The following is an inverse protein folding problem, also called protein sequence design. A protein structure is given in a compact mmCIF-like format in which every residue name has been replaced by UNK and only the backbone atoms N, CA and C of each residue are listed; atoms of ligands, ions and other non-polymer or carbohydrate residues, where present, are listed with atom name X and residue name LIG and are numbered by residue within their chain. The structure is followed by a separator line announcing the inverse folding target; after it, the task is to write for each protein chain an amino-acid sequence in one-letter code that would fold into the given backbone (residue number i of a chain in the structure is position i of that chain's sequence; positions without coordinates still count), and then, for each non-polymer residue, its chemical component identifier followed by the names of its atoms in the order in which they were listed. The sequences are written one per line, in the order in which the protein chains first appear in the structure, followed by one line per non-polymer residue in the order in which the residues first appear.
data_IF_782202901176
#
_entry.id   IF_782202901176
#
_cell.length_a   1.000
_cell.length_b   1.000
_cell.length_c   1.000
_cell.angle_alpha   90.00
_cell.angle_beta   90.00
_cell.angle_gamma   90.00
#
_symmetry.space_group_name_H-M   'P 1'
#
loop_
_entity.id
_entity.type
_entity.pdbx_description
1 polymer ?
#
# COMPACT_ATOMS: atom_id res chain seq x y z
N UNK A 1 -35.43 -26.62 -21.22
CA UNK A 1 -34.42 -27.16 -20.08
C UNK A 1 -33.28 -26.33 -20.27
N UNK A 2 -33.22 -24.91 -20.46
CA UNK A 2 -32.19 -24.33 -20.51
C UNK A 2 -30.91 -24.68 -19.90
N UNK A 3 -30.02 -25.17 -20.54
CA UNK A 3 -28.90 -25.66 -19.55
C UNK A 3 -27.93 -23.85 -20.07
N UNK A 4 -28.15 -22.87 -18.85
CA UNK A 4 -27.28 -22.25 -18.88
C UNK A 4 -26.52 -22.91 -18.17
N UNK A 5 -24.39 -22.36 -18.98
CA UNK A 5 -23.44 -22.75 -18.86
C UNK A 5 -23.09 -21.85 -17.84
N UNK A 6 -23.21 -22.41 -16.61
CA UNK A 6 -22.63 -22.20 -15.46
C UNK A 6 -21.04 -22.02 -15.88
N UNK A 7 -20.46 -20.81 -16.35
CA UNK A 7 -18.93 -20.80 -16.64
C UNK A 7 -18.60 -20.38 -15.78
N UNK A 8 -17.63 -21.47 -15.29
CA UNK A 8 -17.22 -21.18 -14.23
C UNK A 8 -16.42 -20.24 -13.89
N UNK A 9 -16.70 -19.06 -12.67
CA UNK A 9 -16.34 -17.81 -12.74
C UNK A 9 -14.59 -17.47 -13.04
N UNK A 10 -14.68 -16.72 -13.66
CA UNK A 10 -13.40 -16.69 -13.72
C UNK A 10 -12.15 -16.61 -12.43
N UNK A 11 -11.07 -16.27 -12.69
CA UNK A 11 -10.31 -16.08 -11.54
C UNK A 11 -10.14 -14.25 -10.81
N UNK A 12 -10.41 -14.04 -11.53
CA UNK A 12 -10.58 -12.19 -10.95
C UNK A 12 -12.14 -12.08 -10.12
N UNK A 13 -13.22 -12.61 -11.30
CA UNK A 13 -14.78 -12.66 -9.65
C UNK A 13 -14.53 -13.51 -8.80
N UNK A 14 -13.80 -14.58 -8.68
CA UNK A 14 -13.26 -15.16 -7.40
C UNK A 14 -12.63 -14.76 -6.69
N UNK A 15 -11.54 -13.83 -6.80
CA UNK A 15 -10.86 -12.98 -6.16
C UNK A 15 -11.63 -11.35 -6.18
N UNK A 16 -12.24 -10.94 -6.90
CA UNK A 16 -12.94 -9.48 -6.68
C UNK A 16 -14.38 -9.99 -5.60
N UNK A 17 -15.16 -11.20 -5.52
CA UNK A 17 -15.88 -11.88 -4.17
C UNK A 17 -15.24 -11.59 -3.08
N UNK A 18 -14.13 -12.31 -2.90
CA UNK A 18 -13.18 -12.50 -1.70
C UNK A 18 -12.62 -11.20 -0.93
N UNK A 19 -12.52 -9.79 -2.13
CA UNK A 19 -11.99 -8.95 -1.67
C UNK A 19 -13.34 -8.24 -1.24
N UNK A 20 -14.68 -7.90 -1.93
CA UNK A 20 -15.78 -7.61 -1.24
C UNK A 20 -16.33 -7.98 0.10
N UNK A 21 -15.59 -9.57 0.56
CA UNK A 21 -16.04 -9.66 1.97
C UNK A 21 -14.99 -9.04 2.35
N UNK A 22 -13.84 -8.97 2.38
CA UNK A 22 -12.49 -7.89 3.60
C UNK A 22 -13.54 -6.40 3.04
N UNK A 23 -13.94 -5.85 1.98
CA UNK A 23 -13.71 -4.49 2.31
C UNK A 23 -14.94 -4.34 3.01
N UNK A 24 -15.89 -5.58 2.94
CA UNK A 24 -17.14 -5.17 3.77
C UNK A 24 -16.85 -4.71 5.77
N UNK A 25 -15.92 -5.57 6.09
CA UNK A 25 -15.29 -5.53 7.63
C UNK A 25 -14.36 -4.36 7.46
N UNK A 26 -13.83 -4.48 6.56
CA UNK A 26 -12.73 -3.13 6.67
C UNK A 26 -13.87 -1.72 6.97
N UNK A 27 -14.79 -1.96 5.58
CA UNK A 27 -15.45 -0.61 5.91
C UNK A 27 -15.93 -0.11 7.51
N UNK A 28 -16.48 -1.48 7.57
CA UNK A 28 -17.60 -1.38 9.06
C UNK A 28 -16.71 -1.09 10.34
N UNK A 29 -15.29 -1.37 10.40
CA UNK A 29 -14.21 -0.87 11.34
C UNK A 29 -13.98 0.41 10.84
N UNK A 30 -14.34 1.23 9.64
CA UNK A 30 -13.15 2.34 9.77
C UNK A 30 -14.58 3.40 9.82
N UNK A 31 -16.28 2.72 9.83
CA UNK A 31 -17.20 3.40 10.14
C UNK A 31 -17.33 3.97 11.12
N UNK A 32 -17.15 2.82 12.27
CA UNK A 32 -17.29 2.98 13.99
C UNK A 32 -16.13 3.89 14.05
N UNK A 33 -14.55 3.72 13.72
CA UNK A 33 -13.89 4.78 13.97
C UNK A 33 -13.99 5.89 13.65
N UNK A 34 -14.67 6.42 12.20
CA UNK A 34 -15.09 7.48 12.40
C UNK A 34 -15.87 8.21 12.72
N UNK A 35 -17.08 7.31 13.01
CA UNK A 35 -18.28 7.73 13.54
C UNK A 35 -17.10 8.30 15.12
N UNK A 36 -17.02 7.72 15.95
CA UNK A 36 -16.52 8.06 17.14
C UNK A 36 -15.06 8.96 16.82
N UNK A 37 -14.34 9.51 16.03
CA UNK A 37 -13.74 10.87 15.54
C UNK A 37 -14.65 11.96 15.29
N UNK A 38 -16.05 11.81 14.62
CA UNK A 38 -16.70 12.67 14.42
C UNK A 38 -17.37 13.02 15.56
N UNK A 39 -17.56 12.64 16.47
CA UNK A 39 -17.73 13.18 18.35
C UNK A 39 -16.97 13.17 18.81
N UNK A 40 -15.42 13.43 18.50
CA UNK A 40 -14.69 13.60 19.39
C UNK A 40 -14.39 15.55 18.65
N UNK A 41 -14.30 15.15 17.12
CA UNK A 41 -13.97 16.68 16.88
C UNK A 41 -14.72 17.99 17.28
N UNK A 42 -13.76 19.34 17.33
CA UNK A 42 -15.04 20.29 18.04
C UNK A 42 -14.94 21.12 16.49
N UNK A 43 -14.45 20.99 15.17
CA UNK A 43 -14.81 22.06 14.33
C UNK A 43 -16.17 21.59 13.57
N UNK A 44 -17.11 22.12 12.96
CA UNK A 44 -17.91 22.05 11.99
C UNK A 44 -17.29 21.22 10.36
N UNK A 45 -15.81 22.24 10.15
CA UNK A 45 -15.87 21.86 8.82
C UNK A 45 -15.14 20.14 9.18
N UNK A 46 -14.23 20.11 10.27
CA UNK A 46 -14.46 18.46 10.30
C UNK A 46 -14.92 17.51 10.50
N UNK A 47 -16.35 17.67 11.23
CA UNK A 47 -17.24 17.07 11.37
C UNK A 47 -18.46 16.69 9.56
N UNK A 48 -17.85 17.74 9.18
CA UNK A 48 -18.59 17.84 7.65
C UNK A 48 -17.83 16.60 6.90
N UNK A 49 -16.41 16.62 7.41
CA UNK A 49 -15.61 15.69 6.58
C UNK A 49 -15.75 14.29 6.75
N UNK A 50 -15.72 13.79 7.74
CA UNK A 50 -15.76 13.22 8.77
C UNK A 50 -17.48 12.40 8.31
N UNK A 51 -18.63 12.79 8.22
CA UNK A 51 -19.71 12.72 8.09
C UNK A 51 -19.63 12.15 6.96
N UNK A 52 -18.58 13.01 5.60
CA UNK A 52 -18.54 12.62 3.91
C UNK A 52 -18.01 11.24 3.78
N UNK A 53 -16.98 11.11 4.95
CA UNK A 53 -16.08 9.80 5.28
C UNK A 53 -16.90 8.62 5.35
N UNK A 54 -18.09 8.44 6.36
CA UNK A 54 -18.58 7.54 6.72
C UNK A 54 -20.26 7.45 5.98
N UNK A 55 -20.00 8.29 5.35
CA UNK A 55 -21.41 8.08 4.08
C UNK A 55 -20.79 7.43 3.32
N UNK A 56 -19.40 8.01 2.38
CA UNK A 56 -19.38 7.10 1.46
C UNK A 56 -18.65 5.63 1.39
N UNK A 57 -18.25 5.30 2.88
CA UNK A 57 -17.77 3.74 3.69
C UNK A 57 -19.11 3.24 3.56
N UNK A 58 -20.31 3.59 3.76
CA UNK A 58 -21.56 3.19 4.31
C UNK A 58 -21.97 2.82 3.01
N UNK A 59 -21.55 3.51 1.66
CA UNK A 59 -21.95 3.45 0.52
C UNK A 59 -21.30 1.76 -0.18
N UNK A 60 -19.61 2.17 -0.18
CA UNK A 60 -18.67 1.19 -0.71
C UNK A 60 -19.34 -0.42 0.66
N UNK A 61 -19.94 -0.56 1.88
CA UNK A 61 -19.85 -1.23 2.52
C UNK A 61 -21.20 -2.15 1.67
N UNK A 62 -22.38 -1.15 1.43
CA UNK A 62 -23.50 -1.64 0.37
C UNK A 62 -23.52 -2.50 -0.68
N UNK A 63 -22.43 -1.73 -1.28
CA UNK A 63 -22.02 -2.25 -2.95
C UNK A 63 -21.58 -4.08 -2.57
N UNK A 64 -20.11 -3.70 -1.23
CA UNK A 64 -19.36 -4.82 -0.94
C UNK A 64 -20.17 -5.93 -0.82
N UNK A 65 -21.60 -5.77 0.44
CA UNK A 65 -22.60 -7.01 0.28
C UNK A 65 -23.45 -7.14 -0.77
N UNK A 66 -23.64 -6.36 -1.44
CA UNK A 66 -24.02 -6.88 -3.04
C UNK A 66 -23.52 -7.61 -3.83
N UNK A 67 -22.28 -7.12 -3.94
CA UNK A 67 -21.28 -7.79 -4.69
C UNK A 67 -21.02 -9.80 -4.19
N UNK A 68 -21.16 -9.94 -2.38
CA UNK A 68 -21.38 -10.84 -2.12
C UNK A 68 -22.61 -11.59 -2.20
N UNK A 69 -24.07 -11.27 -2.34
CA UNK A 69 -25.03 -11.83 -3.32
C UNK A 69 -25.15 -12.42 -4.56
N UNK A 70 -23.60 -11.87 -5.31
CA UNK A 70 -23.62 -12.79 -7.02
C UNK A 70 -24.03 -10.99 -7.63
N UNK A 71 -24.61 -9.89 -7.27
CA UNK A 71 -24.67 -8.70 -7.56
C UNK A 71 -23.47 -8.16 -8.74
N UNK A 72 -23.37 -7.65 -9.47
CA UNK A 72 -22.25 -7.33 -10.31
C UNK A 72 -21.33 -5.97 -10.21
N UNK A 73 -20.15 -6.82 -9.80
CA UNK A 73 -18.90 -5.85 -9.15
C UNK A 73 -18.69 -5.04 -10.33
N UNK A 74 -19.37 -3.79 -10.14
CA UNK A 74 -18.80 -2.87 -11.14
C UNK A 74 -17.94 -1.75 -11.37
N UNK A 75 -17.56 -1.42 -12.35
CA UNK A 75 -16.59 -0.39 -12.24
C UNK A 75 -16.65 1.00 -11.26
N UNK A 76 -18.23 1.30 -10.69
CA UNK A 76 -18.38 2.18 -9.49
C UNK A 76 -17.76 1.55 -8.31
N UNK A 77 -17.69 0.55 -8.08
CA UNK A 77 -17.04 -0.17 -6.19
C UNK A 77 -15.75 0.26 -6.71
N UNK A 78 -15.28 0.14 -7.38
CA UNK A 78 -13.66 0.52 -7.88
C UNK A 78 -13.25 1.80 -7.77
N UNK A 79 -14.18 2.74 -8.42
CA UNK A 79 -13.62 3.93 -8.37
C UNK A 79 -14.41 4.85 -6.82
N UNK A 80 -15.20 3.55 -6.50
CA UNK A 80 -15.33 4.16 -4.69
C UNK A 80 -14.95 4.38 -3.41
N UNK A 81 -13.99 2.58 -3.88
CA UNK A 81 -13.02 2.26 -3.15
C UNK A 81 -11.59 3.31 -3.11
N UNK A 82 -11.52 3.58 -4.57
CA UNK A 82 -10.18 4.52 -5.09
C UNK A 82 -10.80 6.09 -4.39
N UNK A 83 -11.38 6.58 -3.98
CA UNK A 83 -11.56 7.69 -3.28
C UNK A 83 -12.13 7.51 -2.49
N UNK A 84 -12.46 6.61 -1.14
CA UNK A 84 -12.51 6.50 -0.06
C UNK A 84 -11.16 6.34 0.32
N UNK A 85 -10.16 5.69 0.08
CA UNK A 85 -8.84 5.05 0.47
C UNK A 85 -8.08 6.61 0.06
N UNK A 86 -8.57 7.01 -0.84
CA UNK A 86 -7.78 8.73 -1.44
C UNK A 86 -8.15 9.65 0.19
N UNK A 87 -9.25 9.43 0.20
CA UNK A 87 -9.77 10.23 0.98
C UNK A 87 -9.11 9.87 2.95
N UNK A 88 -9.45 8.99 2.84
CA UNK A 88 -8.48 8.52 3.96
C UNK A 88 -6.85 8.81 4.35
N UNK A 89 -6.35 9.11 2.81
CA UNK A 89 -4.90 9.48 2.69
C UNK A 89 -5.08 10.92 3.30
N UNK A 90 -5.94 11.81 3.20
CA UNK A 90 -5.84 13.08 3.68
C UNK A 90 -6.67 13.47 5.09
N UNK A 91 -7.26 12.54 6.21
CA UNK A 91 -7.21 12.35 7.23
C UNK A 91 -6.15 12.15 8.31
N UNK A 92 -5.50 10.70 8.11
CA UNK A 92 -4.20 10.75 8.59
C UNK A 92 -2.79 11.33 8.38
N UNK A 93 -2.33 12.20 7.83
CA UNK A 93 -1.68 13.66 7.94
C UNK A 93 -2.47 14.76 8.60
N UNK A 94 -3.76 14.85 8.68
CA UNK A 94 -4.14 16.15 9.50
C UNK A 94 -4.21 15.76 11.00
N UNK A 95 -4.50 14.86 11.40
CA UNK A 95 -4.89 13.78 12.42
C UNK A 95 -2.93 14.05 12.97
N UNK A 96 -1.94 13.46 12.38
CA UNK A 96 -0.87 13.88 12.45
C UNK A 96 -0.20 15.22 12.91
N UNK A 97 -0.63 16.12 11.97
CA UNK A 97 -0.17 17.58 11.99
C UNK A 97 -0.76 18.47 13.10
N UNK A 98 -2.03 17.83 13.70
CA UNK A 98 -3.17 18.15 14.57
C UNK A 98 -2.82 17.52 15.89
N UNK A 99 -2.17 16.43 15.70
CA UNK A 99 -1.06 15.79 17.12
C UNK A 99 0.11 16.72 17.35
N UNK A 100 0.86 17.21 16.20
CA UNK A 100 1.91 18.17 16.39
C UNK A 100 2.11 19.54 16.80
N UNK A 101 0.97 19.99 16.10
CA UNK A 101 0.18 21.25 16.64
C UNK A 101 -0.05 21.15 18.52
N UNK A 102 -0.65 20.24 18.65
CA UNK A 102 -1.29 19.70 20.28
C UNK A 102 -0.02 19.63 21.18
N UNK A 103 1.05 18.83 20.16
CA UNK A 103 1.99 19.00 21.54
C UNK A 103 3.55 20.12 21.19
N UNK A 104 3.16 20.84 20.26
CA UNK A 104 4.12 22.51 20.50
C UNK A 104 3.15 23.21 21.27
N UNK A 105 2.48 23.05 22.37
CA UNK A 105 2.23 23.26 23.49
C UNK A 105 3.45 23.69 24.43
N UNK A 106 4.56 24.55 24.23
CA UNK A 106 5.68 24.62 24.87
C UNK A 106 6.52 23.70 25.28
N UNK A 107 7.86 23.66 24.83
CA UNK A 107 9.02 23.20 25.27
C UNK A 107 9.30 24.06 26.83
N UNK A 108 9.50 22.48 27.36
CA UNK A 108 9.89 22.81 28.84
C UNK A 108 11.01 23.87 28.96
N UNK A 109 10.57 25.42 29.02
CA UNK A 109 11.82 26.32 29.38
C UNK A 109 12.94 25.93 30.31
N UNK A 110 14.23 25.44 29.51
CA UNK A 110 14.81 24.92 30.67
C UNK A 110 15.77 25.54 31.92
N UNK A 111 15.24 27.04 31.76
CA UNK A 111 15.30 27.77 32.73
C UNK A 111 14.33 27.94 33.60
N UNK A 112 13.00 27.57 33.07
CA UNK A 112 12.19 27.40 34.20
C UNK A 112 11.79 25.85 35.07
N UNK A 113 12.68 24.71 34.35
CA UNK A 113 13.05 23.77 35.27
C UNK A 113 14.47 23.73 35.93
N UNK A 114 15.04 24.40 34.96
CA UNK A 114 16.30 24.68 36.45
C UNK A 114 16.19 25.49 37.65
N UNK A 115 15.16 26.62 37.59
CA UNK A 115 14.31 27.54 38.48
C UNK A 115 13.16 26.76 39.37
N UNK A 116 12.70 25.24 39.42
CA UNK A 116 11.98 24.49 39.82
C UNK A 116 12.29 23.76 40.32
N UNK A 117 13.14 23.14 40.92
CA UNK A 117 13.91 22.00 41.25
C UNK A 117 15.64 21.98 41.42
N UNK A 118 15.80 21.88 42.47
CA UNK A 118 17.56 22.19 42.68
C UNK A 118 17.74 20.07 42.64
N UNK A 119 18.86 20.04 41.88
CA UNK A 119 19.92 18.51 42.11
C UNK A 119 19.44 18.02 41.15
N UNK A 120 20.39 17.30 40.18
CA UNK A 120 20.28 15.61 40.01
C UNK A 120 20.10 15.24 38.26
N UNK A 121 21.32 14.63 38.14
CA UNK A 121 21.39 14.06 36.60
C UNK A 121 20.17 13.60 36.28
N UNK A 122 19.39 13.18 36.83
CA UNK A 122 17.63 13.12 36.43
C UNK A 122 17.04 14.16 35.79
N UNK A 123 17.46 15.55 36.01
CA UNK A 123 16.43 16.42 35.10
C UNK A 123 16.98 16.44 33.91
N UNK A 124 18.71 16.49 33.55
CA UNK A 124 19.68 16.28 32.79
C UNK A 124 19.28 15.05 31.63
N UNK A 125 18.93 13.33 32.27
CA UNK A 125 18.77 12.24 31.92
C UNK A 125 17.25 12.56 31.11
N UNK A 126 16.28 13.19 32.04
CA UNK A 126 15.11 14.03 31.38
C UNK A 126 15.01 14.70 30.38
N UNK A 127 15.79 15.53 30.39
CA UNK A 127 16.18 16.77 29.41
C UNK A 127 16.55 15.85 28.10
N UNK A 128 17.40 14.92 28.51
CA UNK A 128 18.06 14.28 27.16
C UNK A 128 16.65 13.07 26.71
N UNK A 129 16.14 12.25 27.67
CA UNK A 129 15.13 11.88 26.58
C UNK A 129 14.23 12.58 26.12
N UNK A 130 13.09 13.54 26.54
CA UNK A 130 12.86 14.18 26.06
C UNK A 130 13.36 15.10 24.30
N UNK A 131 14.48 15.02 24.27
CA UNK A 131 15.49 15.54 23.42
C UNK A 131 15.57 14.47 22.58
N UNK A 132 16.12 13.24 23.08
CA UNK A 132 15.50 12.05 22.29
C UNK A 132 14.44 11.87 21.73
N UNK A 133 13.71 11.81 22.74
CA UNK A 133 12.28 11.25 22.27
C UNK A 133 11.52 12.72 21.64
N UNK A 134 11.89 13.56 21.09
CA UNK A 134 11.60 14.54 20.36
C UNK A 134 11.86 14.20 18.93
N UNK A 135 12.93 14.05 19.06
CA UNK A 135 14.27 13.86 17.40
C UNK A 135 13.77 12.41 16.97
N UNK A 136 13.20 11.58 17.60
CA UNK A 136 13.35 10.32 17.69
C UNK A 136 11.51 10.67 17.10
N UNK A 137 10.56 11.21 17.75
CA UNK A 137 8.67 11.53 17.16
C UNK A 137 9.28 12.37 15.56
N UNK A 138 10.25 13.54 16.11
CA UNK A 138 10.40 14.21 14.65
C UNK A 138 10.67 13.28 13.31
N UNK A 139 12.20 12.38 13.84
CA UNK A 139 12.58 11.40 12.64
C UNK A 139 11.63 10.10 12.02
N UNK A 140 10.81 9.71 13.07
CA UNK A 140 9.49 9.31 12.64
C UNK A 140 8.37 10.23 11.91
N UNK A 141 8.16 10.90 12.29
CA UNK A 141 7.32 12.13 11.23
C UNK A 141 7.85 12.26 9.98
N UNK A 142 9.08 12.63 9.96
CA UNK A 142 9.72 12.85 8.45
C UNK A 142 9.71 11.10 7.71
N UNK A 143 10.02 9.96 8.51
CA UNK A 143 10.52 9.11 7.97
C UNK A 143 9.75 7.70 8.29
N UNK A 144 8.64 7.62 9.22
CA UNK A 144 6.92 6.81 8.54
C UNK A 144 7.04 7.79 7.59
N UNK A 145 6.56 7.09 6.81
CA UNK A 145 6.30 7.59 5.10
C UNK A 145 4.50 7.22 5.52
N UNK A 146 4.00 8.40 5.51
CA UNK A 146 2.69 8.01 5.75
C UNK A 146 1.74 7.23 4.66
N UNK A 147 2.68 7.08 3.49
CA UNK A 147 2.51 6.38 2.70
C UNK A 147 2.91 5.06 2.72
N UNK A 148 3.76 4.41 3.49
CA UNK A 148 4.18 3.15 4.13
C UNK A 148 3.22 2.57 5.05
N UNK A 149 2.43 3.16 5.75
CA UNK A 149 1.64 3.37 6.88
C UNK A 149 0.42 2.18 6.50
N UNK A 150 -0.26 3.30 5.22
CA UNK A 150 -1.18 3.21 4.59
C UNK A 150 -0.94 1.72 3.35
N UNK A 151 0.26 1.64 2.68
CA UNK A 151 0.58 0.46 1.60
C UNK A 151 0.61 -0.79 2.81
N UNK A 152 1.43 -0.51 4.53
CA UNK A 152 1.51 -1.89 5.00
C UNK A 152 0.14 -2.25 5.44
N UNK A 153 -0.37 -1.14 6.14
CA UNK A 153 -2.07 -1.35 6.27
C UNK A 153 -2.54 -1.93 5.57
N UNK A 154 -2.67 -1.73 4.17
CA UNK A 154 -3.28 -1.98 2.97
C UNK A 154 -3.01 -3.80 2.48
N UNK A 155 -1.25 -3.89 2.93
CA UNK A 155 -1.08 -5.10 2.74
C UNK A 155 -1.09 -6.29 3.82
N UNK A 156 -1.35 -5.54 5.16
CA UNK A 156 -1.65 -6.58 6.25
C UNK A 156 -3.08 -6.86 6.27
N UNK A 157 -3.98 -5.90 6.15
CA UNK A 157 -5.23 -6.04 5.97
C UNK A 157 -5.88 -6.83 4.95
N UNK A 158 -4.98 -7.26 3.91
CA UNK A 158 -4.90 -8.02 3.15
C UNK A 158 -6.23 -7.11 1.88
N UNK A 159 -5.81 -5.82 1.09
CA UNK A 159 -6.79 -4.90 0.33
C UNK A 159 -6.09 -5.13 -0.91
N UNK A 160 -6.15 -6.23 -1.28
CA UNK A 160 -5.37 -5.98 -2.66
C UNK A 160 -6.55 -5.97 -4.08
N UNK A 161 -5.70 -4.38 -4.30
CA UNK A 161 -6.19 -3.69 -5.49
C UNK A 161 -5.94 -4.39 -6.55
N UNK A 162 -6.31 -4.23 -7.85
CA UNK A 162 -5.23 -4.93 -9.15
C UNK A 162 -4.33 -3.69 -9.31
N UNK A 163 -3.06 -3.80 -9.86
CA UNK A 163 -2.06 -3.35 -9.67
C UNK A 163 -1.66 -2.10 -10.22
N UNK A 164 -2.75 -2.17 -11.68
CA UNK A 164 -2.50 -0.41 -11.90
C UNK A 164 -3.59 0.74 -11.32
N UNK A 165 -4.52 -0.36 -10.25
CA UNK A 165 -5.12 0.69 -9.16
C UNK A 165 -4.62 0.90 -8.11
N UNK A 166 -3.84 -0.13 -7.23
CA UNK A 166 -2.85 -0.24 -6.62
C UNK A 166 -1.70 0.99 -7.29
N UNK A 167 -1.04 1.05 -7.91
CA UNK A 167 0.11 1.95 -8.53
C UNK A 167 -0.81 3.53 -8.00
N UNK A 168 -2.04 3.79 -9.09
CA UNK A 168 -2.62 4.94 -9.11
C UNK A 168 -2.91 5.75 -7.69
N UNK A 169 -3.47 4.56 -7.12
CA UNK A 169 -3.72 5.19 -5.65
C UNK A 169 -2.05 5.16 -5.19
N UNK A 170 -1.30 4.58 -4.96
CA UNK A 170 0.37 4.86 -4.26
C UNK A 170 0.67 5.76 -4.58
N UNK A 171 0.74 6.63 -6.42
CA UNK A 171 1.37 7.51 -6.81
C UNK A 171 0.33 8.83 -6.43
N UNK A 172 -1.20 9.08 -6.13
CA UNK A 172 -1.44 9.99 -5.41
C UNK A 172 -1.01 10.59 -4.17
N UNK A 173 -1.43 8.81 -3.37
CA UNK A 173 -0.86 9.48 -1.59
C UNK A 173 0.41 10.02 -1.61
N UNK A 174 1.86 9.62 -2.51
CA UNK A 174 3.15 9.37 -2.86
C UNK A 174 2.96 11.43 -2.95
N UNK A 175 1.86 11.22 -4.69
CA UNK A 175 2.11 12.65 -4.68
C UNK A 175 1.69 13.88 -3.67
N UNK A 176 0.56 13.48 -2.82
CA UNK A 176 -0.06 14.38 -1.99
C UNK A 176 1.40 14.60 -0.62
N UNK A 177 1.72 13.64 -0.49
CA UNK A 177 3.05 13.25 0.43
C UNK A 177 3.96 14.31 0.04
N UNK A 178 4.27 14.10 -1.01
CA UNK A 178 5.83 15.05 -1.37
C UNK A 178 5.29 16.44 -1.65
N UNK A 179 4.30 17.11 -1.77
CA UNK A 179 3.28 18.38 -2.03
C UNK A 179 3.91 19.10 -1.22
N UNK A 180 3.40 17.95 0.08
CA UNK A 180 3.14 18.81 1.87
C UNK A 180 4.78 18.78 2.30
N UNK A 181 6.09 17.73 1.71
CA UNK A 181 6.78 17.99 2.63
C UNK A 181 7.65 19.18 2.35
N UNK A 182 7.66 20.12 1.74
CA UNK A 182 7.92 21.54 2.04
C UNK A 182 7.61 22.42 3.22
N UNK A 183 6.71 22.11 3.77
CA UNK A 183 5.94 23.32 4.89
C UNK A 183 6.43 22.34 6.03
N UNK A 184 6.30 21.24 5.95
CA UNK A 184 6.44 20.08 6.90
C UNK A 184 8.00 20.25 7.40
N UNK A 185 9.16 20.56 6.10
CA UNK A 185 10.27 20.51 6.26
C UNK A 185 10.46 22.01 7.28
N UNK A 186 9.67 22.70 6.44
CA UNK A 186 9.91 23.89 6.90
C UNK A 186 10.19 24.23 8.56
N UNK A 187 8.58 23.62 9.20
CA UNK A 187 8.60 23.86 10.62
C UNK A 187 9.85 22.48 11.46
N UNK A 188 9.87 21.78 10.71
CA UNK A 188 11.40 20.96 11.20
C UNK A 188 12.35 21.54 11.58
N UNK A 189 12.98 21.95 10.33
CA UNK A 189 14.45 22.78 10.79
C UNK A 189 14.27 24.05 11.58
N UNK A 190 13.10 24.91 11.27
CA UNK A 190 12.88 25.82 11.86
C UNK A 190 12.67 25.52 13.49
N UNK A 191 12.21 24.43 14.30
CA UNK A 191 12.19 24.01 15.31
C UNK A 191 13.59 23.76 16.49
N UNK A 192 14.57 23.52 15.37
CA UNK A 192 15.89 23.15 16.07
C UNK A 192 16.84 23.12 15.46
N UNK A 193 18.14 23.77 15.62
CA UNK A 193 19.03 23.79 14.70
C UNK A 193 19.64 22.16 14.78
N UNK A 194 19.54 20.95 15.72
CA UNK A 194 20.40 19.86 15.47
C UNK A 194 19.80 19.48 14.17
N UNK A 195 18.28 19.75 13.74
CA UNK A 195 17.32 18.91 12.71
C UNK A 195 17.80 19.33 11.68
N UNK A 196 18.34 20.55 11.10
CA UNK A 196 19.13 20.92 9.72
C UNK A 196 20.40 20.28 9.98
N UNK A 197 20.88 20.03 10.79
CA UNK A 197 22.20 19.25 10.66
C UNK A 197 22.39 17.39 10.53
N UNK A 198 21.12 17.06 11.20
CA UNK A 198 20.45 15.64 10.56
C UNK A 198 19.79 15.68 9.23
N UNK A 199 19.21 16.45 8.84
CA UNK A 199 19.08 16.60 7.33
C UNK A 199 19.64 16.83 6.31
N UNK A 200 20.93 18.09 6.83
CA UNK A 200 21.87 17.90 6.11
C UNK A 200 23.08 16.37 6.04
N UNK A 201 23.00 16.13 6.98
CA UNK A 201 24.24 14.89 6.86
C UNK A 201 23.32 13.62 6.04
N UNK A 202 21.71 13.42 6.10
CA UNK A 202 21.46 12.79 5.35
C UNK A 202 21.55 12.93 3.48
N UNK A 203 21.10 14.22 3.84
CA UNK A 203 21.45 14.65 2.11
C UNK A 203 22.59 14.47 1.79
N UNK A 204 23.61 14.42 2.36
CA UNK A 204 24.99 14.39 2.24
C UNK A 204 25.31 12.71 1.76
N UNK A 205 24.54 12.08 2.73
CA UNK A 205 24.87 10.90 2.53
C UNK A 205 24.46 10.47 0.94
N UNK A 206 22.80 10.92 0.81
CA UNK A 206 22.38 10.36 -0.49
C UNK A 206 22.95 10.91 -1.67
N UNK A 207 23.37 12.31 -1.70
CA UNK A 207 24.57 12.46 -2.38
C UNK A 207 25.85 11.73 -2.88
N UNK A 208 26.26 11.01 -1.95
CA UNK A 208 27.48 10.28 -2.06
C UNK A 208 26.65 8.90 -2.98
N UNK A 209 25.79 8.22 -2.40
CA UNK A 209 25.10 7.43 -3.15
C UNK A 209 24.97 7.58 -4.41
N UNK A 210 24.30 8.56 -4.53
CA UNK A 210 23.84 9.22 -6.20
C UNK A 210 25.02 9.32 -6.84
N UNK A 211 26.05 10.19 -6.39
CA UNK A 211 27.33 10.18 -7.14
C UNK A 211 28.25 8.79 -7.65
N UNK A 212 28.11 7.75 -6.60
CA UNK A 212 28.85 6.17 -6.86
C UNK A 212 28.43 5.44 -7.93
N UNK A 213 26.84 5.78 -7.91
CA UNK A 213 25.95 5.40 -8.63
C UNK A 213 25.97 5.91 -9.99
N UNK A 214 25.92 7.05 -10.25
CA UNK A 214 26.08 7.82 -11.51
C UNK A 214 27.12 8.77 -11.42
N UNK A 215 28.10 7.70 -12.14
CA UNK A 215 29.87 8.39 -12.59
C UNK A 215 29.86 9.78 -12.83
N UNK A 216 30.41 10.68 -12.80
CA UNK A 216 30.65 11.99 -13.47
C UNK A 216 29.36 13.00 -12.62
N UNK A 217 28.29 12.50 -12.13
CA UNK A 217 27.60 13.77 -11.05
C UNK A 217 27.96 13.78 -9.83
N UNK A 218 29.36 14.01 -9.51
CA UNK A 218 29.39 14.46 -7.80
C UNK A 218 29.72 16.36 -7.95
N UNK A 219 30.29 16.58 -8.97
CA UNK A 219 30.86 17.91 -9.05
C UNK A 219 29.43 18.69 -9.08
N UNK A 220 28.21 18.37 -10.17
CA UNK A 220 27.08 18.58 -10.21
C UNK A 220 26.30 19.17 -8.69
N UNK A 221 25.94 18.10 -8.62
CA UNK A 221 25.75 17.62 -7.24
C UNK A 221 25.82 18.67 -6.00
N UNK A 222 27.47 18.29 -6.20
CA UNK A 222 28.17 19.30 -4.91
C UNK A 222 27.57 20.84 -4.83
N UNK A 223 27.93 21.11 -6.26
CA UNK A 223 27.51 22.70 -7.23
C UNK A 223 25.80 22.86 -6.68
N UNK A 224 25.07 21.92 -6.81
CA UNK A 224 23.75 22.35 -6.25
C UNK A 224 23.65 22.00 -4.95
N UNK A 225 24.05 21.67 -4.60
CA UNK A 225 24.07 20.96 -3.05
C UNK A 225 24.06 22.40 -1.82
N UNK A 226 25.18 23.09 -2.54
CA UNK A 226 25.64 24.52 -2.03
C UNK A 226 24.67 25.92 -1.92
N UNK A 227 24.09 25.66 -2.94
CA UNK A 227 22.71 26.63 -3.63
C UNK A 227 21.58 26.42 -2.83
N UNK A 228 21.89 25.19 -1.82
CA UNK A 228 20.06 24.85 -1.25
C UNK A 228 20.10 24.71 0.10
N UNK A 229 18.94 25.47 0.73
CA UNK A 229 18.89 25.69 1.93
C UNK A 229 18.39 24.82 3.27
N UNK A 230 18.70 24.60 3.92
CA UNK A 230 18.72 23.12 5.31
C UNK A 230 17.08 22.97 4.63
N UNK A 231 15.90 23.92 4.78
CA UNK A 231 14.94 23.48 4.43
C UNK A 231 14.73 22.37 3.07
N UNK A 232 15.02 22.73 2.02
CA UNK A 232 15.32 22.53 0.65
C UNK A 232 15.87 21.02 0.79
N UNK A 233 17.15 20.85 1.49
CA UNK A 233 17.78 19.13 1.84
C UNK A 233 17.40 18.46 2.65
N UNK A 234 16.35 19.08 3.47
CA UNK A 234 14.89 18.11 4.09
C UNK A 234 14.13 17.88 3.07
N UNK A 235 13.85 18.61 2.64
CA UNK A 235 12.89 18.12 1.56
C UNK A 235 13.29 17.04 0.46
N UNK A 236 14.41 17.13 -0.26
CA UNK A 236 14.72 16.29 -1.04
C UNK A 236 15.10 14.76 -0.65
N UNK A 237 15.73 14.83 0.82
CA UNK A 237 15.47 13.44 1.96
C UNK A 237 13.88 12.71 1.91
N UNK A 238 13.48 13.70 2.34
CA UNK A 238 12.21 13.18 2.44
C UNK A 238 11.65 12.35 1.11
N UNK A 239 12.04 13.37 0.03
CA UNK A 239 11.03 12.91 -1.30
C UNK A 239 11.90 11.48 -1.47
N UNK A 240 13.04 11.68 -1.57
CA UNK A 240 14.07 10.13 -1.70
C UNK A 240 13.47 9.10 -0.89
N UNK A 241 13.37 8.93 0.36
CA UNK A 241 12.97 7.55 1.17
C UNK A 241 11.07 7.58 0.98
N UNK A 242 10.23 8.86 0.38
CA UNK A 242 8.98 8.57 0.04
C UNK A 242 9.17 7.41 -1.11
N UNK A 243 10.05 8.23 -2.36
CA UNK A 243 9.59 7.21 -3.75
C UNK A 243 9.87 5.97 -2.97
N UNK A 244 11.26 5.79 -2.43
CA UNK A 244 11.60 4.23 -1.61
C UNK A 244 10.45 3.42 -0.81
N UNK A 245 10.64 4.01 0.62
CA UNK A 245 9.58 3.49 1.71
C UNK A 245 8.55 3.28 1.51
N UNK A 246 7.90 4.62 0.54
CA UNK A 246 6.49 5.03 0.76
C UNK A 246 5.86 4.50 -0.63
N UNK A 247 6.68 4.66 -1.84
CA UNK A 247 5.90 4.10 -3.35
C UNK A 247 6.58 2.75 -3.13
N UNK A 248 7.63 2.93 -3.56
CA UNK A 248 8.08 1.09 -4.14
C UNK A 248 8.40 -0.06 -3.22
N UNK A 249 9.00 0.15 -1.86
CA UNK A 249 8.39 -1.22 -1.16
C UNK A 249 7.61 -1.61 -0.59
N UNK A 250 6.28 -0.44 -0.19
CA UNK A 250 5.26 -1.29 -0.33
C UNK A 250 4.13 -2.08 -1.23
N UNK A 251 4.58 -1.40 -2.90
CA UNK A 251 3.94 -1.94 -3.58
C UNK A 251 4.41 -3.56 -4.37
N UNK A 252 6.12 -3.19 -4.22
CA UNK A 252 6.42 -4.35 -4.39
C UNK A 252 6.26 -5.50 -3.21
N UNK A 253 6.41 -5.54 -2.08
CA UNK A 253 5.51 -6.50 -1.06
C UNK A 253 3.73 -6.80 -1.41
N UNK A 254 3.07 -5.62 -1.50
CA UNK A 254 2.02 -6.01 -1.69
C UNK A 254 1.60 -7.04 -3.12
N UNK A 255 2.59 -6.70 -4.31
CA UNK A 255 2.53 -7.60 -5.72
C UNK A 255 3.20 -8.61 -5.51
N UNK A 256 3.88 -8.82 -4.50
CA UNK A 256 4.51 -10.50 -3.93
C UNK A 256 3.74 -11.25 -3.25
N UNK A 257 3.23 -10.68 -2.59
CA UNK A 257 1.42 -11.02 -1.75
C UNK A 257 0.24 -11.93 -2.40
N UNK A 258 -0.05 -11.17 -3.80
CA UNK A 258 -0.66 -11.08 -4.37
C UNK A 258 -0.79 -11.92 -5.54
N UNK A 259 0.61 -12.46 -6.01
CA UNK A 259 1.28 -13.19 -7.00
C UNK A 259 1.44 -14.65 -5.89
N UNK A 260 1.47 -14.81 -5.15
CA UNK A 260 2.14 -16.03 -3.91
C UNK A 260 0.22 -16.33 -3.68
N UNK A 261 -0.19 -15.68 -3.38
CA UNK A 261 -1.88 -15.86 -3.11
C UNK A 261 -2.73 -15.96 -4.46
N UNK A 262 -2.28 -15.83 -5.73
CA UNK A 262 -2.62 -16.49 -6.56
C UNK A 262 -2.21 -17.81 -7.20
N UNK A 263 -1.21 -18.02 -7.08
CA UNK A 263 0.07 -19.27 -7.28
C UNK A 263 -0.30 -20.52 -6.87
N UNK A 264 -0.71 -19.82 -5.00
CA UNK A 264 -1.32 -21.28 -4.29
C UNK A 264 -2.75 -21.41 -4.49
N UNK A 265 -3.44 -20.42 -5.24
CA UNK A 265 -4.97 -20.72 -5.62
C UNK A 265 -5.37 -21.19 -6.66
N UNK A 266 -4.39 -21.62 -7.45
CA UNK A 266 -3.95 -22.15 -8.95
C UNK A 266 -3.34 -23.77 -8.73
N UNK A 267 -2.73 -23.97 -7.56
CA UNK A 267 -2.28 -24.93 -7.18
C UNK A 267 -3.60 -25.72 -6.23
N UNK A 268 -4.34 -25.05 -5.53
CA UNK A 268 -5.00 -25.61 -4.50
C UNK A 268 -6.19 -26.41 -5.41
N UNK A 269 -6.34 -25.26 -6.20
CA UNK A 269 -7.75 -25.89 -7.65
C UNK A 269 -7.20 -26.95 -8.36
N UNK A 270 -5.60 -27.20 -9.05
CA UNK A 270 -5.02 -28.20 -8.95
C UNK A 270 -5.27 -29.17 -8.26
N UNK A 271 -5.50 -29.36 -7.21
CA UNK A 271 -5.28 -30.32 -6.26
C UNK A 271 -6.37 -31.22 -6.34
N UNK A 272 -7.32 -30.02 -6.09
CA UNK A 272 -9.01 -30.66 -5.75
C UNK A 272 -9.41 -31.33 -7.29
N UNK A 273 -9.14 -30.67 -8.21
CA UNK A 273 -9.68 -31.28 -9.03
C UNK A 273 -8.77 -32.67 -9.79
N UNK A 274 -7.67 -32.85 -9.20
CA UNK A 274 -6.83 -34.23 -9.56
C UNK A 274 -7.30 -35.50 -8.75
N UNK A 275 -8.10 -34.81 -7.01
CA UNK A 275 -8.59 -35.72 -6.05
C UNK A 275 -9.76 -35.73 -6.61
N UNK A 276 -11.14 -35.11 -7.35
CA UNK A 276 -12.03 -35.20 -7.38
C UNK A 276 -12.16 -36.10 -8.59
N UNK A 277 -11.42 -36.30 -9.86
CA UNK A 277 -10.79 -37.13 -10.84
C UNK A 277 -10.39 -38.24 -10.43
N UNK A 278 -9.25 -38.55 -9.51
CA UNK A 278 -8.78 -39.94 -9.27
C UNK A 278 -10.23 -40.28 -8.20
N UNK A 279 -11.00 -39.90 -7.69
CA UNK A 279 -12.09 -40.43 -6.66
C UNK A 279 -13.14 -40.96 -7.90
N UNK A 280 -13.31 -40.01 -9.02
CA UNK A 280 -14.62 -40.22 -9.73
C UNK A 280 -13.76 -41.78 -10.86
N UNK A 281 -12.56 -41.98 -10.77
CA UNK A 281 -11.67 -43.06 -11.48
C UNK A 281 -11.81 -43.98 -10.66
N UNK A 282 -11.90 -44.12 -9.56
CA UNK A 282 -12.07 -45.06 -8.37
C UNK A 282 -13.50 -45.70 -8.72
N UNK A 283 -14.38 -44.81 -8.98
CA UNK A 283 -15.78 -45.30 -8.81
C UNK A 283 -16.34 -46.01 -9.95
N UNK A 284 -15.66 -45.38 -10.94
CA UNK A 284 -15.66 -45.86 -12.36
C UNK A 284 -15.06 -47.69 -12.41
N UNK A 285 -13.93 -47.69 -11.77
CA UNK A 285 -13.28 -49.25 -11.82
C UNK A 285 -14.18 -49.97 -10.66
N UNK A 286 -14.50 -49.19 -9.90
CA UNK A 286 -15.48 -50.05 -8.69
C UNK A 286 -16.12 -50.37 -9.35
N UNK A 287 -17.39 -49.98 -10.20
CA UNK A 287 -19.04 -50.39 -11.14
C UNK A 287 -18.52 -51.93 -11.95
N UNK A 288 -17.16 -52.02 -12.57
CA UNK A 288 -16.79 -52.84 -12.81
C UNK A 288 -17.29 -52.70 -14.79
N UNK A 289 -17.25 -53.42 -15.79
CA UNK A 289 -17.84 -54.09 -16.98
C UNK A 289 -19.38 -53.99 -16.73
N UNK A 290 -20.39 -53.61 -17.29
CA UNK A 290 -21.28 -53.72 -16.77
C UNK A 290 -22.35 -54.54 -17.67
N UNK A 291 -22.57 -55.26 -16.11
CA UNK A 291 -23.55 -57.09 -16.30
C UNK A 291 -25.21 -56.60 -16.40
N UNK A 292 -25.25 -55.96 -16.18
CA UNK A 292 -26.89 -55.23 -16.03
C UNK A 292 -27.00 -54.16 -16.79
N UNK A 293 -28.75 -53.90 -17.06
CA UNK A 293 -28.96 -52.70 -17.58
C UNK A 293 -29.14 -51.98 -16.82
N UNK A 294 -28.71 -52.16 -15.25
CA UNK A 294 -28.89 -51.26 -14.04
C UNK A 294 -27.45 -50.05 -13.91
N UNK A 295 -26.76 -51.41 -14.36
CA UNK A 295 -25.37 -51.21 -14.29
C UNK A 295 -24.78 -50.30 -15.69
N UNK A 296 -24.96 -50.37 -16.49
CA UNK A 296 -25.27 -49.56 -17.71
C UNK A 296 -25.29 -48.24 -17.19
N UNK A 297 -26.59 -47.58 -17.21
CA UNK A 297 -26.80 -46.32 -16.85
C UNK A 297 -25.70 -45.71 -15.82
N UNK A 298 -25.25 -46.68 -14.84
CA UNK A 298 -24.07 -46.26 -13.70
C UNK A 298 -22.77 -46.13 -14.24
N UNK A 299 -22.88 -47.14 -15.13
CA UNK A 299 -21.25 -46.84 -16.40
C UNK A 299 -21.74 -45.83 -16.81
N UNK A 300 -22.84 -45.02 -17.58
CA UNK A 300 -22.49 -44.49 -18.40
C UNK A 300 -22.66 -42.77 -18.02
N UNK A 301 -23.47 -42.26 -16.76
CA UNK A 301 -23.02 -41.82 -15.45
C UNK A 301 -21.72 -41.71 -15.17
N UNK A 302 -20.56 -42.52 -15.02
CA UNK A 302 -19.41 -42.29 -15.09
C UNK A 302 -18.20 -41.62 -15.71
N UNK A 303 -18.98 -42.37 -16.98
CA UNK A 303 -18.63 -42.05 -18.06
C UNK A 303 -18.47 -40.78 -18.28
N UNK A 304 -19.47 -40.10 -18.31
CA UNK A 304 -20.07 -38.91 -18.64
C UNK A 304 -19.07 -37.73 -17.64
N UNK A 305 -18.86 -38.27 -16.25
CA UNK A 305 -18.49 -37.66 -15.27
C UNK A 305 -16.85 -37.75 -15.38
N UNK A 306 -16.14 -38.61 -15.83
CA UNK A 306 -14.83 -38.36 -16.73
C UNK A 306 -14.45 -38.16 -17.73
N UNK A 307 -15.64 -37.44 -18.75
CA UNK A 307 -15.33 -36.53 -19.67
C UNK A 307 -15.56 -34.70 -19.12
N UNK A 308 -16.73 -34.93 -18.05
CA UNK A 308 -16.70 -33.67 -17.18
C UNK A 308 -15.19 -32.88 -17.00
N UNK A 309 -14.36 -34.14 -16.17
CA UNK A 309 -13.37 -33.89 -15.19
C UNK A 309 -12.21 -33.43 -16.38
N UNK A 310 -12.15 -34.33 -17.31
CA UNK A 310 -11.24 -33.69 -18.84
C UNK A 310 -11.79 -32.23 -19.30
N UNK A 311 -12.80 -32.08 -19.44
CA UNK A 311 -12.80 -30.66 -19.65
C UNK A 311 -12.62 -29.91 -18.48
N UNK A 312 -12.44 -30.55 -16.73
CA UNK A 312 -11.76 -29.46 -16.26
C UNK A 312 -10.23 -29.36 -15.82
N UNK A 313 -9.63 -30.33 -16.20
CA UNK A 313 -8.29 -30.15 -16.34
C UNK A 313 -8.19 -29.29 -17.87
N UNK A 314 -8.85 -29.38 -18.63
CA UNK A 314 -8.39 -28.54 -20.02
C UNK A 314 -8.90 -26.57 -19.37
N UNK A 315 -9.91 -26.93 -18.40
CA UNK A 315 -9.85 -25.40 -17.54
C UNK A 315 -8.84 -24.92 -16.67
N UNK A 316 -8.06 -26.29 -16.33
CA UNK A 316 -7.31 -25.76 -15.37
C UNK A 316 -6.30 -25.04 -16.46
N UNK A 317 -5.42 -26.07 -17.51
CA UNK A 317 -4.46 -25.56 -18.17
C UNK A 317 -5.76 -23.70 -18.67
N UNK A 318 -6.56 -23.65 -18.85
CA UNK A 318 -7.05 -22.42 -19.42
C UNK A 318 -6.86 -21.42 -18.07
N UNK A 319 -6.77 -21.83 -17.03
CA UNK A 319 -6.74 -21.17 -15.66
C UNK A 319 -5.26 -20.42 -15.47
N UNK A 320 -4.25 -21.34 -16.15
CA UNK A 320 -3.32 -20.85 -15.81
C UNK A 320 -2.37 -20.08 -17.18
N UNK A 321 -3.47 -20.38 -18.09
CA UNK A 321 -2.99 -19.24 -19.47
C UNK A 321 -3.95 -18.08 -19.05
N UNK A 322 -4.84 -17.94 -18.63
CA UNK A 322 -5.99 -16.34 -17.72
C UNK A 322 -4.66 -16.05 -17.05
N UNK A 323 -3.99 -16.77 -15.69
CA UNK A 323 -3.29 -15.93 -15.24
C UNK A 323 -2.03 -15.42 -15.57
N UNK A 324 -1.31 -16.25 -16.44
CA UNK A 324 -0.09 -16.01 -17.38
C UNK A 324 -1.02 -14.48 -18.36
N UNK A 325 -1.95 -14.52 -18.77
CA UNK A 325 -2.04 -13.46 -19.68
C UNK A 325 -2.68 -12.15 -18.50
N UNK A 326 -2.94 -12.71 -17.31
CA UNK A 326 -3.82 -11.06 -16.48
C UNK A 326 -2.64 -10.23 -16.29
N UNK A 327 -3.25 -9.05 -15.88
CA UNK A 327 -2.29 -7.85 -15.89
C UNK A 327 -1.67 -7.90 -14.46
N UNK A 328 -2.09 -8.96 -14.00
CA UNK A 328 -1.27 -9.45 -12.24
C UNK A 328 0.13 -10.00 -12.74
N UNK A 329 -0.10 -11.15 -13.86
CA UNK A 329 1.38 -12.04 -13.74
C UNK A 329 2.37 -10.80 -14.98
N UNK A 330 1.63 -9.68 -15.82
CA UNK A 330 2.68 -9.06 -16.91
C UNK A 330 3.11 -7.79 -15.75
N UNK A 331 2.45 -7.46 -15.05
CA UNK A 331 3.00 -6.28 -14.49
C UNK A 331 3.92 -6.47 -13.35
N UNK A 332 3.27 -6.93 -12.19
CA UNK A 332 3.96 -7.75 -11.02
C UNK A 332 4.89 -8.60 -11.00
N UNK A 333 5.18 -9.68 -12.10
CA UNK A 333 5.81 -10.34 -13.11
C UNK A 333 7.05 -9.78 -12.96
N UNK A 334 7.37 -9.14 -13.96
CA UNK A 334 8.13 -8.07 -14.61
C UNK A 334 8.69 -7.65 -13.41
N UNK A 335 8.01 -7.15 -12.64
CA UNK A 335 8.30 -5.99 -11.39
C UNK A 335 9.05 -6.46 -10.87
N UNK A 336 8.89 -7.83 -10.21
CA UNK A 336 9.56 -8.92 -9.09
C UNK A 336 10.45 -9.50 -9.70
N UNK A 337 10.88 -9.63 -11.06
CA UNK A 337 11.41 -10.56 -11.86
C UNK A 337 12.44 -9.16 -11.63
N UNK A 338 12.53 -8.10 -12.28
CA UNK A 338 13.72 -7.48 -11.98
C UNK A 338 13.88 -6.99 -10.44
N UNK A 339 13.26 -6.87 -9.67
CA UNK A 339 13.60 -6.87 -8.16
C UNK A 339 14.35 -8.01 -7.70
N UNK A 340 13.81 -9.05 -8.38
CA UNK A 340 15.00 -10.57 -7.97
C UNK A 340 16.42 -10.56 -8.53
N UNK A 341 16.34 -10.23 -9.90
CA UNK A 341 17.52 -9.78 -10.39
C UNK A 341 18.33 -8.55 -9.86
N UNK A 342 18.21 -7.45 -9.55
CA UNK A 342 18.93 -6.51 -9.17
C UNK A 342 18.62 -6.51 -7.72
N UNK A 343 18.49 -8.02 -7.11
CA UNK A 343 18.21 -7.51 -5.29
C UNK A 343 16.61 -6.27 -5.26
N UNK A 344 16.50 -7.37 -4.52
CA UNK A 344 15.17 -5.44 -3.64
C UNK A 344 16.12 -4.18 -3.17
N UNK A 345 16.91 -4.23 -2.47
CA UNK A 345 17.99 -3.51 -1.72
C UNK A 345 18.30 -2.14 -3.04
N UNK A 346 18.83 -2.84 -4.00
CA UNK A 346 19.32 -1.76 -5.10
C UNK A 346 17.86 -1.39 -5.97
N UNK A 347 16.16 -2.11 -5.95
CA UNK A 347 15.79 -0.89 -6.77
C UNK A 347 15.14 -0.24 -5.90
N UNK A 348 14.98 -0.69 -4.31
CA UNK A 348 14.94 0.47 -3.73
C UNK A 348 15.59 2.12 -3.61
N UNK A 349 16.99 1.65 -3.50
CA UNK A 349 18.00 2.46 -3.70
C UNK A 349 17.84 3.55 -4.73
N UNK A 350 17.71 2.75 -6.02
CA UNK A 350 16.99 3.53 -7.61
C UNK A 350 16.13 4.23 -7.16
N UNK A 351 14.41 3.83 -6.65
CA UNK A 351 13.20 4.81 -6.56
C UNK A 351 14.35 5.77 -5.40
N UNK A 352 15.04 5.44 -4.46
CA UNK A 352 15.54 6.88 -3.71
C UNK A 352 15.91 7.80 -4.49
N UNK A 353 17.03 7.60 -5.08
CA UNK A 353 17.61 8.21 -6.31
C UNK A 353 16.45 9.20 -7.25
N UNK A 354 15.44 8.51 -7.96
CA UNK A 354 14.56 8.96 -8.62
C UNK A 354 13.95 9.86 -7.99
N UNK A 355 13.41 9.86 -6.43
CA UNK A 355 13.07 10.73 -5.70
C UNK A 355 13.88 11.85 -5.22
N UNK A 356 15.16 11.42 -5.25
CA UNK A 356 15.97 12.70 -4.63
C UNK A 356 16.45 13.75 -6.40
N UNK A 357 16.72 13.54 -7.33
CA UNK A 357 16.51 13.68 -8.09
C UNK A 357 15.86 14.70 -8.99
N UNK A 358 14.49 14.11 -8.28
CA UNK A 358 13.23 15.09 -9.00
C UNK A 358 12.64 15.80 -7.95
N UNK A 359 13.36 15.84 -6.76
CA UNK A 359 13.16 16.70 -6.19
C UNK A 359 14.42 18.23 -5.84
N UNK A 360 15.44 17.96 -6.36
CA UNK A 360 16.74 18.92 -7.13
C UNK A 360 16.15 19.48 -8.68
N UNK A 361 15.33 18.85 -9.02
CA UNK A 361 15.28 19.41 -10.50
C UNK A 361 13.99 20.43 -10.05
N UNK A 362 13.13 20.19 -8.95
CA UNK A 362 11.72 20.63 -8.87
C UNK A 362 11.85 22.03 -8.58
N UNK A 363 13.04 21.88 -7.42
CA UNK A 363 13.88 23.25 -6.45
C UNK A 363 14.19 23.78 -6.92
N UNK A 364 15.24 23.49 -8.71
CA UNK A 364 16.09 24.34 -9.19
C UNK A 364 15.12 25.04 -10.16
N UNK A 365 13.93 24.58 -10.20
CA UNK A 365 12.96 25.41 -11.35
C UNK A 365 11.62 25.77 -10.67
N UNK A 366 11.31 25.37 -10.11
CA UNK A 366 9.95 25.45 -9.29
C UNK A 366 10.32 27.20 -8.70
N UNK A 367 10.98 27.50 -8.43
CA UNK A 367 11.56 28.80 -7.62
C UNK A 367 11.17 30.18 -8.92
N UNK A 368 11.21 29.78 -10.20
CA UNK A 368 11.66 30.41 -11.37
C UNK A 368 9.98 30.50 -11.31
N UNK A 369 9.36 29.92 -11.57
CA UNK A 369 7.43 30.05 -11.74
C UNK A 369 6.46 30.76 -10.96
N UNK A 370 7.20 30.87 -10.02
CA UNK A 370 6.59 31.58 -8.62
C UNK A 370 7.41 33.01 -8.09
N UNK A 371 7.86 33.29 -8.52
CA UNK A 371 8.18 34.53 -8.61
C UNK A 371 8.44 35.71 -10.17
N UNK A 372 7.93 35.03 -11.24
CA UNK A 372 7.91 35.64 -12.36
C UNK A 372 6.39 35.67 -12.59
#
# INVERSE_FOLDING_TARGET
MDCEDDEAPTLQAVLERRWAKQDAVTCYIAIVMQTYMFFCVNSPAERGTEALMVALEGWLLVHSLSARRGGPVGLFRTVLVLVLRTCALYVLPQTVDLLAVWQGAAPPNPAAAAAAGGGGAVAVVGSMLAFVGAHARAAVLLAAPVAWLHGSIGASAGWPLPPLLHLAHHTVATAFVLRRAPRVCRQYVVHHPANARTASAAFWLLQQVVSTLCLGTRLPLEAAAELLSDCERCTAVVWALQASFGFCLPTLLVWSAQLAAAVQHTARRRERSERDWLRARQHARQLGSPRTPRSQLHWEAAVREEDELTREAATLAAADRELACSSYATLCRLALQTAATFRWPTVLLLAAMAGFLLALFYLQHGQRCLLG
#
